data_IF_204414306779
#
_entry.id   IF_204414306779
#
_cell.length_a   1.000
_cell.length_b   1.000
_cell.length_c   1.000
_cell.angle_alpha   90.00
_cell.angle_beta   90.00
_cell.angle_gamma   90.00
#
_symmetry.space_group_name_H-M   'P 1'
#
loop_
_entity.id
_entity.type
_entity.pdbx_description
1 polymer ?
#
# COMPACT_ATOMS: atom_id res chain seq x y z
N UNK A 1 13.79 5.82 21.92
CA UNK A 1 13.32 6.80 21.59
C UNK A 1 12.17 6.51 20.54
N UNK A 2 11.76 6.78 20.01
CA UNK A 2 10.64 6.78 19.12
C UNK A 2 11.36 7.22 17.79
N UNK A 3 12.37 6.42 17.02
CA UNK A 3 12.77 6.92 15.40
C UNK A 3 11.57 6.57 14.31
N UNK A 4 11.32 7.52 13.54
CA UNK A 4 10.56 7.55 12.13
C UNK A 4 11.34 6.91 10.81
N UNK A 5 10.85 5.78 10.61
CA UNK A 5 11.67 5.07 9.41
C UNK A 5 10.97 5.34 8.46
N UNK A 6 11.87 5.66 7.47
CA UNK A 6 11.70 5.62 5.85
C UNK A 6 12.32 4.05 4.92
N UNK A 7 11.10 3.69 4.25
CA UNK A 7 11.42 2.33 3.39
C UNK A 7 11.05 3.28 2.21
N UNK A 8 12.00 2.56 1.07
CA UNK A 8 12.63 3.08 -0.05
C UNK A 8 12.12 2.21 -1.06
N UNK A 9 12.02 2.28 -2.18
CA UNK A 9 11.92 1.79 -3.72
C UNK A 9 12.86 2.19 -4.30
N UNK A 10 13.42 1.25 -5.12
CA UNK A 10 14.47 1.77 -6.10
C UNK A 10 13.92 2.09 -7.36
N UNK A 11 12.78 1.39 -7.75
CA UNK A 11 11.77 2.06 -8.88
C UNK A 11 11.46 3.14 -8.52
N UNK A 12 11.48 4.36 -9.65
CA UNK A 12 10.96 5.70 -9.81
C UNK A 12 9.23 5.45 -10.03
N UNK A 13 8.48 4.49 -10.46
CA UNK A 13 7.42 4.27 -11.24
C UNK A 13 6.66 3.65 -10.04
N UNK A 14 5.77 4.13 -9.81
CA UNK A 14 4.73 3.41 -8.20
C UNK A 14 3.97 2.24 -9.09
N UNK A 15 3.32 2.65 -9.75
CA UNK A 15 2.55 1.09 -10.27
C UNK A 15 3.66 -0.31 -11.27
N UNK A 16 4.81 -0.13 -10.97
CA UNK A 16 5.57 -1.01 -11.27
C UNK A 16 6.46 -1.79 -10.07
N UNK A 17 6.51 -1.23 -8.62
CA UNK A 17 6.68 -1.23 -7.83
C UNK A 17 5.42 -2.06 -6.73
N UNK A 18 5.95 -2.95 -5.67
CA UNK A 18 5.52 -3.40 -4.35
C UNK A 18 5.12 -2.88 -3.61
N UNK A 19 5.31 -1.44 -3.64
CA UNK A 19 5.53 -0.36 -2.79
C UNK A 19 3.58 -0.53 -1.76
N UNK A 20 2.94 -0.44 -2.35
CA UNK A 20 1.47 -0.32 -2.21
C UNK A 20 1.29 -1.44 -1.52
N UNK A 21 1.95 -3.07 -1.73
CA UNK A 21 1.67 -4.05 -0.75
C UNK A 21 2.25 -4.04 0.77
N UNK A 22 3.46 -3.14 1.00
CA UNK A 22 4.28 -3.17 1.83
C UNK A 22 3.31 -1.66 2.66
N UNK A 23 2.68 -0.92 2.25
CA UNK A 23 1.89 0.34 2.93
C UNK A 23 0.53 -0.44 3.43
N UNK A 24 -0.29 -0.89 2.29
CA UNK A 24 -1.34 -1.79 3.01
C UNK A 24 -1.03 -2.67 4.08
N UNK A 25 0.04 -3.47 4.01
CA UNK A 25 0.10 -4.33 5.20
C UNK A 25 0.56 -3.42 6.25
N UNK A 26 1.12 -2.43 6.29
CA UNK A 26 1.07 -1.37 7.74
C UNK A 26 -0.20 -0.31 7.89
N UNK A 27 -0.88 -0.41 7.02
CA UNK A 27 -2.52 0.54 6.94
C UNK A 27 -3.11 -0.19 7.87
N UNK A 28 -3.01 -1.35 7.60
CA UNK A 28 -4.09 -2.78 7.93
C UNK A 28 -3.40 -3.26 9.42
N UNK A 29 -2.83 -2.46 9.79
CA UNK A 29 -1.72 -2.57 11.24
C UNK A 29 -2.06 -1.56 12.43
N UNK A 30 -3.19 -0.69 11.49
CA UNK A 30 -3.30 0.96 11.86
C UNK A 30 -1.49 1.53 12.52
N UNK A 31 -0.78 1.08 11.45
CA UNK A 31 0.64 2.01 11.39
C UNK A 31 -0.02 3.46 9.81
N UNK A 32 0.53 4.76 10.16
CA UNK A 32 0.06 6.13 9.57
C UNK A 32 1.87 5.60 8.48
N UNK A 33 0.88 5.60 7.00
CA UNK A 33 1.68 5.09 5.94
C UNK A 33 1.87 6.90 5.09
N UNK A 34 2.60 7.31 4.90
CA UNK A 34 2.41 8.16 3.94
C UNK A 34 3.76 8.05 2.41
N UNK A 35 2.87 8.52 1.51
CA UNK A 35 4.17 8.08 0.02
C UNK A 35 4.66 9.69 -0.07
N UNK A 36 6.00 9.89 -0.23
CA UNK A 36 6.98 10.74 -0.24
C UNK A 36 6.91 10.65 -1.98
N UNK A 37 6.09 12.21 -2.00
CA UNK A 37 6.36 12.20 -3.81
C UNK A 37 7.59 13.38 -4.42
N UNK A 38 7.70 14.10 -3.30
CA UNK A 38 9.33 15.02 -3.29
C UNK A 38 9.08 15.70 -2.11
N UNK A 39 10.08 17.13 -2.39
CA UNK A 39 10.30 17.53 -1.30
C UNK A 39 8.98 18.05 -0.73
N UNK A 40 8.97 18.32 0.24
CA UNK A 40 7.79 18.91 1.04
C UNK A 40 5.77 18.32 0.84
N UNK A 41 6.28 17.23 -0.21
CA UNK A 41 5.19 16.73 -1.35
C UNK A 41 4.80 15.27 -0.56
N UNK A 42 3.91 14.88 0.35
CA UNK A 42 3.37 13.31 0.61
C UNK A 42 1.75 13.33 0.68
N UNK A 43 1.66 12.11 0.32
CA UNK A 43 -0.02 11.83 0.23
C UNK A 43 -0.17 9.98 1.25
N UNK A 44 -0.80 10.70 2.20
CA UNK A 44 -1.32 9.52 3.03
C UNK A 44 -1.78 8.17 1.43
N UNK A 45 -1.07 7.35 1.97
CA UNK A 45 -1.00 6.00 1.42
C UNK A 45 -2.93 5.35 1.57
N UNK A 46 -3.33 4.84 0.75
CA UNK A 46 -4.67 4.23 0.68
C UNK A 46 -4.60 3.03 0.45
N UNK A 47 -5.92 2.12 1.04
CA UNK A 47 -5.82 0.53 0.95
C UNK A 47 -5.72 0.37 -0.34
N UNK A 48 -5.44 -0.55 -1.24
CA UNK A 48 -5.77 -0.92 -2.55
C UNK A 48 -7.06 -1.05 -2.81
N UNK A 49 -8.15 -0.68 -3.45
CA UNK A 49 -9.54 -0.70 -3.65
C UNK A 49 -9.92 -2.21 -3.76
N UNK A 50 -9.51 -2.83 -4.31
CA UNK A 50 -9.63 -4.52 -4.31
C UNK A 50 -8.98 -5.52 -3.09
N UNK A 51 -8.61 -5.00 -2.27
CA UNK A 51 -7.75 -5.88 -1.41
C UNK A 51 -9.00 -6.24 -0.02
N UNK A 52 -8.71 -7.56 0.10
CA UNK A 52 -9.69 -8.10 1.14
C UNK A 52 -8.66 -7.82 2.52
N UNK A 53 -9.16 -7.59 3.36
CA UNK A 53 -9.16 -7.37 5.08
C UNK A 53 -9.38 -8.14 6.01
N UNK A 54 -8.72 -9.48 6.56
CA UNK A 54 -9.24 -10.15 7.28
C UNK A 54 -8.67 -9.98 9.05
N UNK A 55 -8.71 -9.33 9.81
CA UNK A 55 -8.29 -8.64 10.88
C UNK A 55 -6.84 -7.86 10.72
N UNK A 56 -5.61 -8.13 10.40
CA UNK A 56 -4.53 -7.89 10.30
C UNK A 56 -4.12 -8.98 9.15
N UNK A 57 -4.61 -9.88 8.48
CA UNK A 57 -4.22 -10.23 7.34
C UNK A 57 -4.46 -9.21 6.11
N UNK A 58 -4.39 -9.29 4.83
CA UNK A 58 -4.72 -8.65 3.97
C UNK A 58 -4.31 -9.65 2.63
N UNK A 59 -5.42 -10.08 1.38
CA UNK A 59 -5.24 -10.22 0.39
C UNK A 59 -5.44 -9.75 -0.72
N UNK A 60 -4.92 -10.02 -1.95
CA UNK A 60 -5.27 -9.51 -2.89
C UNK A 60 -5.96 -10.66 -4.43
N UNK A 61 -7.13 -11.11 -3.93
CA UNK A 61 -7.78 -12.10 -5.21
C UNK A 61 -7.70 -11.20 -6.47
N UNK A 62 -7.85 -12.17 -7.17
CA UNK A 62 -7.70 -11.58 -8.67
C UNK A 62 -9.45 -10.98 -8.56
N UNK A 63 -9.17 -9.72 -9.67
CA UNK A 63 -10.57 -9.55 -9.95
C UNK A 63 -11.78 -10.81 -10.36
N UNK A 64 -13.13 -10.28 -10.01
CA UNK A 64 -13.83 -11.40 -10.31
C UNK A 64 -13.94 -11.22 -11.60
N UNK A 65 -14.19 -12.11 -12.36
CA UNK A 65 -13.89 -12.58 -13.89
C UNK A 65 -15.65 -12.73 -13.57
N UNK A 66 -15.95 -11.04 -14.17
CA UNK A 66 -17.73 -10.99 -14.55
C UNK A 66 -18.12 -11.56 -15.87
N UNK A 67 -17.29 -12.52 -16.51
CA UNK A 67 -17.62 -13.43 -18.03
C UNK A 67 -18.92 -14.24 -17.28
N UNK A 68 -19.86 -13.80 -17.13
CA UNK A 68 -21.15 -14.79 -16.95
C UNK A 68 -21.50 -15.62 -18.28
N UNK A 69 -20.94 -16.68 -18.21
CA UNK A 69 -21.24 -17.71 -19.43
C UNK A 69 -22.41 -18.87 -18.72
#
# INVERSE_FOLDING_TARGET
RTQVTAIMCAEAVPWRCHRSLVGDALLVRDIEVVDIMGPGSTRPEKLTPFAVVEGTTITYPPYADDSGE
#
